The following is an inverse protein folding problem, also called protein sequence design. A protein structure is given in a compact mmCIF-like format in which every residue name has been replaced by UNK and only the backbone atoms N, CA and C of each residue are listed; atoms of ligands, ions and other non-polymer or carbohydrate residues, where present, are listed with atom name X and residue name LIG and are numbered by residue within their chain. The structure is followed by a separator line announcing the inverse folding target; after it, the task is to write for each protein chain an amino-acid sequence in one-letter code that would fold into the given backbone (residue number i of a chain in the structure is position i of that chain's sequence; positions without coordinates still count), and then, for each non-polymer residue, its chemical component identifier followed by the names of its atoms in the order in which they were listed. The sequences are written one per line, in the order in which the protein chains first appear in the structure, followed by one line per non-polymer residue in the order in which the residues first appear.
data_IF_116527804302
#
_entry.id   IF_116527804302
#
_cell.length_a   1.000
_cell.length_b   1.000
_cell.length_c   1.000
_cell.angle_alpha   90.00
_cell.angle_beta   90.00
_cell.angle_gamma   90.00
#
_symmetry.space_group_name_H-M   'P 1'
#
loop_
_entity.id
_entity.type
_entity.pdbx_description
1 polymer ?
#
# COMPACT_ATOMS: atom_id res chain seq x y z
N UNK A 1 -2.01 9.82 -0.80
CA UNK A 1 -1.40 8.33 -1.78
C UNK A 1 0.17 8.83 -1.74
N UNK A 2 1.08 7.57 -2.07
CA UNK A 2 2.41 8.11 -2.14
C UNK A 2 2.40 7.93 -3.63
N UNK A 3 3.19 8.77 -4.27
CA UNK A 3 3.42 8.95 -5.99
C UNK A 3 4.29 8.46 -6.26
N UNK A 4 4.59 7.03 -6.74
CA UNK A 4 5.59 5.97 -7.17
C UNK A 4 5.78 6.12 -8.66
N UNK A 5 7.16 6.59 -8.67
CA UNK A 5 8.07 6.26 -10.14
C UNK A 5 8.29 4.37 -10.06
N UNK A 6 7.93 3.91 -11.36
CA UNK A 6 8.39 2.84 -11.74
C UNK A 6 9.49 2.24 -12.53
N UNK A 7 10.55 1.78 -12.19
CA UNK A 7 11.69 1.41 -13.04
C UNK A 7 11.76 0.45 -12.58
N UNK A 8 12.10 -0.32 -14.42
CA UNK A 8 11.84 -1.33 -14.49
C UNK A 8 12.52 -2.18 -15.54
N UNK A 9 13.50 -3.66 -15.89
CA UNK A 9 13.93 -4.11 -17.10
C UNK A 9 12.77 -4.34 -18.14
N UNK A 10 11.84 -4.77 -17.95
CA UNK A 10 10.80 -4.90 -19.09
C UNK A 10 9.35 -4.61 -18.17
N UNK A 11 8.40 -4.37 -19.38
CA UNK A 11 7.51 -4.08 -19.02
C UNK A 11 6.44 -5.28 -18.97
N UNK A 12 6.64 -6.42 -19.30
CA UNK A 12 5.62 -7.47 -19.53
C UNK A 12 6.02 -8.38 -17.48
N UNK A 13 6.98 -8.34 -17.18
CA UNK A 13 7.90 -8.96 -16.69
C UNK A 13 8.29 -7.91 -15.05
N UNK A 14 8.98 -7.44 -14.76
CA UNK A 14 9.02 -6.85 -13.58
C UNK A 14 7.90 -5.70 -13.59
N UNK A 15 7.89 -4.79 -14.37
CA UNK A 15 7.05 -3.82 -14.39
C UNK A 15 5.44 -4.62 -13.79
N UNK A 16 4.93 -5.39 -14.81
CA UNK A 16 3.61 -5.93 -14.50
C UNK A 16 3.41 -6.86 -13.45
N UNK A 17 4.61 -7.25 -12.76
CA UNK A 17 4.51 -8.16 -11.64
C UNK A 17 4.38 -6.89 -10.24
N UNK A 18 4.98 -5.71 -10.59
CA UNK A 18 5.24 -5.14 -9.51
C UNK A 18 4.19 -4.01 -9.48
N UNK A 19 3.43 -3.84 -10.46
CA UNK A 19 2.05 -3.43 -10.29
C UNK A 19 1.09 -4.09 -9.84
N UNK A 20 1.40 -5.42 -9.80
CA UNK A 20 0.12 -5.87 -8.88
C UNK A 20 0.28 -5.62 -7.69
N UNK A 21 1.62 -5.81 -6.96
CA UNK A 21 1.70 -5.11 -5.40
C UNK A 21 1.42 -4.24 -5.23
N UNK A 22 1.52 -3.01 -6.26
CA UNK A 22 0.92 -1.69 -6.23
C UNK A 22 -0.61 -1.50 -6.35
N UNK A 23 -1.23 -2.63 -6.43
CA UNK A 23 -2.97 -2.78 -6.25
C UNK A 23 -3.25 -2.98 -4.50
N UNK A 24 -2.31 -3.36 -3.90
CA UNK A 24 -2.76 -3.83 -2.54
C UNK A 24 -1.72 -2.65 -1.77
N UNK A 25 -1.49 -1.72 -2.22
CA UNK A 25 -0.95 -0.57 -1.44
C UNK A 25 -1.65 1.14 -1.91
N UNK A 26 -1.39 2.13 -0.50
CA UNK A 26 -1.69 3.40 -0.86
C UNK A 26 -0.85 4.20 -1.78
N UNK A 27 -0.95 3.75 -3.03
CA UNK A 27 0.31 4.29 -4.37
C UNK A 27 -0.64 4.75 -5.40
N UNK A 28 -0.16 5.78 -6.09
CA UNK A 28 -0.45 6.18 -7.45
C UNK A 28 0.91 5.74 -8.33
N UNK A 29 0.89 5.50 -9.40
CA UNK A 29 1.32 5.41 -10.36
C UNK A 29 1.29 7.11 -10.69
N UNK A 30 3.14 7.70 -10.89
CA UNK A 30 3.43 8.82 -11.13
C UNK A 30 4.17 9.00 -12.47
N UNK A 31 4.90 7.89 -13.08
CA UNK A 31 5.20 7.69 -13.94
C UNK A 31 6.21 5.93 -13.96
N UNK A 32 6.69 5.98 -15.34
CA UNK A 32 7.20 4.50 -15.14
C UNK A 32 8.17 4.23 -16.72
N UNK A 33 9.46 3.61 -15.99
CA UNK A 33 10.46 4.02 -17.39
C UNK A 33 10.53 1.97 -17.40
N UNK A 34 10.93 1.78 -18.44
CA UNK A 34 11.63 0.56 -18.80
C UNK A 34 12.99 0.42 -19.12
N UNK A 35 13.73 -0.20 -18.91
CA UNK A 35 15.47 0.04 -19.30
C UNK A 35 15.19 -0.21 -21.22
N UNK A 36 15.74 0.36 -21.59
CA UNK A 36 15.54 0.78 -23.33
C UNK A 36 17.43 1.01 -23.54
N UNK A 37 17.85 0.23 -24.67
CA UNK A 37 19.08 1.08 -24.77
C UNK A 37 19.26 2.57 -25.16
N UNK A 38 18.52 3.20 -25.65
CA UNK A 38 18.34 4.56 -25.90
C UNK A 38 18.26 5.52 -24.76
N UNK A 39 17.79 4.62 -22.96
CA UNK A 39 17.47 5.57 -22.00
C UNK A 39 18.09 6.61 -21.97
N UNK A 40 17.17 7.99 -21.85
CA UNK A 40 18.13 9.36 -21.42
C UNK A 40 18.35 9.94 -20.04
N UNK A 41 19.15 10.02 -19.88
CA UNK A 41 19.30 10.69 -17.81
C UNK A 41 18.62 11.94 -18.04
N UNK A 42 19.04 12.68 -19.20
CA UNK A 42 18.40 14.05 -18.92
C UNK A 42 17.03 14.11 -18.88
N UNK A 43 16.11 13.36 -19.55
CA UNK A 43 14.91 13.07 -20.38
C UNK A 43 14.22 12.62 -19.02
N UNK A 44 15.09 11.52 -17.98
CA UNK A 44 14.36 10.84 -17.32
C UNK A 44 14.29 11.93 -15.79
N UNK A 45 15.66 12.62 -15.87
CA UNK A 45 15.66 14.01 -14.83
C UNK A 45 14.66 14.93 -14.92
N UNK A 46 14.26 15.14 -16.17
CA UNK A 46 13.27 15.91 -16.53
C UNK A 46 11.51 15.64 -15.65
N UNK A 47 11.43 14.77 -16.25
CA UNK A 47 10.34 13.82 -16.02
C UNK A 47 10.42 13.37 -14.39
N UNK A 48 11.26 12.91 -13.61
CA UNK A 48 11.31 12.92 -12.18
C UNK A 48 10.51 14.17 -11.78
N UNK A 49 11.80 15.40 -11.80
CA UNK A 49 11.81 16.64 -11.49
C UNK A 49 9.92 16.96 -12.07
N UNK A 50 9.40 16.51 -12.54
CA UNK A 50 7.91 17.34 -13.07
C UNK A 50 7.01 16.29 -12.61
N UNK A 51 6.85 14.90 -12.11
CA UNK A 51 6.24 14.13 -11.57
C UNK A 51 6.66 14.43 -10.13
N UNK A 52 7.79 14.93 -9.61
CA UNK A 52 7.29 14.51 -8.13
C UNK A 52 7.25 13.72 -7.21
N UNK A 53 7.89 12.32 -7.59
CA UNK A 53 7.41 11.18 -6.50
C UNK A 53 7.94 11.16 -5.45
N UNK A 54 6.85 10.45 -4.82
CA UNK A 54 7.62 10.11 -3.10
C UNK A 54 8.26 9.24 -3.01
N UNK A 55 8.20 8.07 -4.07
CA UNK A 55 9.13 6.81 -4.29
C UNK A 55 9.53 6.33 -5.53
N UNK A 56 10.65 5.92 -5.16
CA UNK A 56 11.86 5.28 -7.08
C UNK A 56 11.61 4.03 -6.17
N UNK A 57 10.68 3.31 -7.41
CA UNK A 57 11.03 1.86 -7.10
C UNK A 57 11.51 1.07 -8.29
N UNK A 58 12.38 0.54 -8.09
CA UNK A 58 13.67 -0.41 -9.43
C UNK A 58 13.35 -1.82 -8.82
N UNK A 59 12.94 -2.08 -9.62
CA UNK A 59 12.55 -4.00 -9.98
C UNK A 59 12.70 -4.55 -11.44
N UNK A 60 13.23 -5.38 -11.00
CA UNK A 60 13.40 -7.03 -12.12
C UNK A 60 14.83 -7.63 -11.62
N UNK A 61 15.13 -8.35 -12.72
CA UNK A 61 16.04 -9.27 -12.16
C UNK A 61 15.72 -10.48 -11.55
N UNK A 62 16.24 -11.70 -12.05
CA UNK A 62 15.57 -13.04 -11.34
C UNK A 62 16.62 -12.92 -10.32
N UNK A 63 16.63 -13.88 -9.11
CA UNK A 63 17.40 -13.99 -8.13
C UNK A 63 18.40 -15.07 -8.69
N UNK A 64 19.88 -14.54 -9.74
CA UNK A 64 20.25 -15.23 -10.22
C UNK A 64 21.63 -14.55 -9.87
N UNK A 65 22.89 -15.45 -9.73
CA UNK A 65 24.42 -14.78 -8.82
C UNK A 65 25.18 -15.03 -10.27
N UNK A 66 24.88 -13.99 -10.89
CA UNK A 66 25.75 -13.98 -12.54
C UNK A 66 25.82 -13.12 -12.83
N UNK A 67 26.86 -12.23 -12.58
CA UNK A 67 27.56 -10.88 -13.09
C UNK A 67 26.87 -10.07 -14.65
N UNK A 68 26.57 -11.15 -15.49
CA UNK A 68 26.06 -10.93 -17.31
C UNK A 68 24.15 -10.67 -16.40
N UNK A 69 23.66 -11.44 -15.95
CA UNK A 69 22.15 -11.13 -15.55
C UNK A 69 22.43 -9.88 -14.62
N UNK A 70 23.05 -9.99 -13.23
CA UNK A 70 22.92 -8.38 -12.63
C UNK A 70 23.69 -7.45 -13.62
N UNK A 71 24.15 -7.45 -14.34
CA UNK A 71 24.10 -5.83 -15.39
C UNK A 71 23.41 -5.17 -15.57
N UNK A 72 22.53 -5.65 -16.13
CA UNK A 72 21.41 -5.10 -16.51
C UNK A 72 20.76 -4.24 -15.46
N UNK A 73 20.44 -4.96 -14.25
CA UNK A 73 20.12 -4.35 -13.02
C UNK A 73 21.15 -3.12 -12.48
N UNK A 74 21.90 -3.30 -12.78
CA UNK A 74 23.24 -2.19 -12.40
C UNK A 74 23.06 -1.13 -13.18
N UNK A 75 23.04 -1.33 -14.42
CA UNK A 75 22.73 -0.13 -15.62
C UNK A 75 21.43 0.80 -15.24
N UNK A 76 20.45 0.18 -14.93
CA UNK A 76 19.15 0.42 -14.57
C UNK A 76 19.78 1.20 -13.40
N UNK A 77 20.26 0.91 -12.27
CA UNK A 77 20.47 1.91 -11.20
C UNK A 77 21.02 2.76 -11.42
N UNK A 78 22.49 2.91 -12.60
CA UNK A 78 22.96 3.86 -13.02
C UNK A 78 22.85 5.10 -13.77
N UNK A 79 21.51 4.38 -14.09
CA UNK A 79 20.81 5.28 -15.00
C UNK A 79 19.97 6.47 -13.64
N UNK A 80 19.46 5.95 -13.03
CA UNK A 80 18.67 6.75 -11.84
C UNK A 80 19.67 7.54 -11.09
N UNK A 81 20.58 7.03 -10.62
CA UNK A 81 21.96 7.45 -9.56
C UNK A 81 21.98 8.73 -10.43
N UNK A 82 22.25 8.50 -12.11
CA UNK A 82 23.04 9.51 -12.34
C UNK A 82 21.06 10.79 -12.84
N UNK A 83 20.32 10.40 -12.93
CA UNK A 83 19.04 11.02 -13.33
C UNK A 83 18.78 12.14 -11.90
N UNK A 84 18.88 11.16 -10.85
CA UNK A 84 18.92 12.06 -9.27
C UNK A 84 19.76 12.97 -8.95
N UNK A 85 20.83 12.92 -9.30
CA UNK A 85 21.90 13.74 -9.03
C UNK A 85 21.91 15.21 -9.75
N UNK A 86 20.74 15.50 -11.17
CA UNK A 86 20.66 16.37 -11.42
C UNK A 86 19.63 17.09 -11.14
N UNK A 87 19.24 16.59 -9.77
CA UNK A 87 17.83 16.89 -9.15
C UNK A 87 18.40 17.55 -7.54
N UNK A 88 17.54 18.67 -7.48
CA UNK A 88 18.04 19.40 -5.64
C UNK A 88 17.30 17.83 -4.55
N UNK A 89 18.40 17.89 -3.94
CA UNK A 89 18.24 17.58 -2.82
C UNK A 89 16.63 17.08 -2.14
N UNK A 90 16.03 18.09 -1.95
CA UNK A 90 14.52 18.27 -1.45
C UNK A 90 13.72 17.78 -2.43
N UNK A 91 13.94 17.34 -3.91
CA UNK A 91 13.35 16.96 -4.96
C UNK A 91 13.64 14.88 -5.24
N UNK A 92 14.11 14.76 -3.89
CA UNK A 92 14.66 13.11 -3.88
C UNK A 92 13.92 12.30 -3.60
N UNK A 93 12.99 11.56 -3.78
CA UNK A 93 11.82 10.23 -3.26
C UNK A 93 13.09 9.41 -2.69
N UNK A 94 12.29 8.65 -1.88
CA UNK A 94 12.52 7.13 -1.22
C UNK A 94 12.91 6.85 -2.13
N UNK A 95 14.00 5.72 -1.96
CA UNK A 95 14.08 4.56 -3.27
C UNK A 95 13.84 3.35 -2.26
N UNK A 96 13.32 2.53 -3.20
CA UNK A 96 12.87 1.12 -3.06
C UNK A 96 13.62 0.24 -3.87
N UNK A 97 14.55 -0.57 -3.69
CA UNK A 97 14.74 -1.85 -4.41
C UNK A 97 14.16 -3.09 -4.13
N UNK A 98 13.73 -3.26 -5.42
CA UNK A 98 12.62 -4.67 -4.98
C UNK A 98 13.35 -5.82 -6.51
N UNK A 99 14.52 -5.75 -6.80
CA UNK A 99 15.07 -6.60 -7.71
C UNK A 99 15.98 -7.55 -7.32
N UNK A 100 16.81 -7.92 -8.14
CA UNK A 100 17.45 -9.12 -7.62
C UNK A 100 18.75 -8.94 -6.21
N UNK A 101 18.27 -9.52 -5.29
CA UNK A 101 19.14 -9.98 -4.12
C UNK A 101 20.93 -9.97 -3.79
N UNK A 102 20.74 -10.64 -4.69
CA UNK A 102 22.39 -10.68 -5.25
C UNK A 102 23.25 -9.58 -5.25
N UNK A 103 22.31 -8.84 -5.98
CA UNK A 103 23.07 -6.75 -6.40
C UNK A 103 22.75 -5.77 -5.34
N UNK A 104 21.94 -6.64 -4.56
CA UNK A 104 21.42 -5.62 -3.36
C UNK A 104 22.16 -4.50 -2.60
N UNK A 105 23.24 -5.01 -2.34
CA UNK A 105 24.69 -4.60 -1.46
C UNK A 105 25.54 -3.69 -1.99
N UNK A 106 25.36 -4.13 -3.68
CA UNK A 106 26.47 -3.33 -4.46
C UNK A 106 25.42 -2.12 -4.92
N UNK A 107 24.40 -1.97 -5.58
CA UNK A 107 23.31 -0.82 -5.40
C UNK A 107 23.37 -0.13 -4.11
N UNK A 108 22.94 -0.85 -3.02
CA UNK A 108 23.19 0.63 -1.94
C UNK A 108 24.64 1.08 -2.14
N UNK A 109 25.43 0.67 -2.05
CA UNK A 109 26.76 1.11 -1.96
C UNK A 109 26.95 2.19 -3.34
N UNK A 110 26.76 2.41 -3.94
CA UNK A 110 26.47 3.12 -5.56
C UNK A 110 25.33 3.85 -4.84
N UNK A 111 24.52 3.98 -4.38
CA UNK A 111 23.38 4.94 -3.51
C UNK A 111 24.10 5.89 -2.97
N UNK A 112 24.55 5.66 -1.75
CA UNK A 112 25.48 5.66 -0.70
C UNK A 112 26.24 6.70 -1.46
N UNK A 113 27.16 6.20 -1.91
CA UNK A 113 28.58 6.75 -2.56
C UNK A 113 27.96 8.32 -3.78
N UNK A 114 26.78 8.23 -4.54
CA UNK A 114 26.73 9.20 -5.42
C UNK A 114 24.98 10.35 -4.67
N UNK A 115 24.27 10.04 -3.79
CA UNK A 115 23.30 10.43 -3.42
C UNK A 115 23.27 10.40 -2.02
N UNK A 116 24.04 10.53 -1.50
CA UNK A 116 24.31 9.88 0.04
C UNK A 116 23.24 10.48 0.93
N UNK A 117 22.40 11.62 0.76
CA UNK A 117 21.05 12.36 0.94
C UNK A 117 19.86 11.65 1.17
N UNK A 118 19.92 10.36 0.21
CA UNK A 118 18.46 9.26 -0.60
C UNK A 118 18.21 8.65 0.54
N UNK A 119 16.92 8.16 0.80
CA UNK A 119 16.71 7.02 1.81
C UNK A 119 16.72 6.09 0.90
N UNK A 120 17.50 4.66 0.70
CA UNK A 120 17.11 3.65 0.19
C UNK A 120 16.91 2.57 1.39
N UNK A 121 16.15 1.54 0.86
CA UNK A 121 15.81 -0.03 0.75
C UNK A 121 15.71 -0.86 0.50
N UNK A 122 15.94 -1.70 0.51
CA UNK A 122 16.27 -3.39 -0.34
C UNK A 122 14.90 -3.99 0.50
N UNK A 123 14.20 -4.66 -0.33
CA UNK A 123 12.86 -5.11 -0.02
C UNK A 123 13.12 -6.80 -0.82
N UNK A 124 12.29 -7.74 -0.68
CA UNK A 124 12.20 -8.86 -1.19
C UNK A 124 11.72 -8.80 -3.21
N UNK A 125 12.96 -9.51 -3.44
CA UNK A 125 12.53 -9.28 -5.17
C UNK A 125 11.16 -9.74 -5.41
N UNK A 126 10.16 -8.73 -6.41
CA UNK A 126 9.10 -9.01 -6.49
C UNK A 126 8.95 -10.04 -7.60
N UNK A 127 9.49 -10.37 -8.67
CA UNK A 127 9.90 -11.85 -8.98
C UNK A 127 11.07 -12.06 -9.03
N UNK A 128 11.23 -12.86 -8.17
CA UNK A 128 12.76 -13.87 -7.92
C UNK A 128 13.08 -13.84 -9.35
N UNK A 129 11.46 -15.65 -9.79
CA UNK A 129 11.84 -16.59 -10.47
C UNK A 129 10.73 -16.27 -11.93
N UNK A 130 10.52 -16.97 -12.93
CA UNK A 130 9.52 -17.01 -13.90
C UNK A 130 8.07 -17.21 -12.93
N UNK A 131 6.79 -16.30 -13.03
CA UNK A 131 5.88 -16.93 -12.21
C UNK A 131 5.67 -16.98 -11.07
N UNK A 132 6.83 -16.78 -10.43
CA UNK A 132 6.61 -16.39 -8.49
C UNK A 132 6.73 -14.98 -8.24
N UNK A 133 5.44 -14.64 -7.95
CA UNK A 133 5.72 -13.06 -7.81
C UNK A 133 5.51 -13.25 -5.88
N UNK A 134 6.22 -12.29 -5.55
CA UNK A 134 6.49 -11.97 -3.81
C UNK A 134 5.88 -10.53 -3.75
N UNK A 135 4.76 -9.98 -3.47
CA UNK A 135 4.18 -9.09 -3.20
C UNK A 135 4.41 -8.48 -1.75
N UNK A 136 4.11 -9.01 -0.47
CA UNK A 136 4.03 -8.87 1.24
C UNK A 136 5.42 -8.07 1.25
N UNK A 137 6.26 -7.95 1.09
CA UNK A 137 7.68 -7.09 1.35
C UNK A 137 7.14 -6.01 0.94
N UNK A 138 7.16 -5.88 -0.66
CA UNK A 138 7.29 -4.78 -1.37
C UNK A 138 5.45 -3.59 -0.65
N UNK A 139 4.72 -3.94 -0.42
CA UNK A 139 3.44 -3.70 0.40
C UNK A 139 3.43 -3.40 1.41
N UNK A 140 4.62 -3.84 2.44
CA UNK A 140 4.56 -3.41 3.36
C UNK A 140 5.38 -2.25 3.82
N UNK A 141 6.46 -1.84 2.96
CA UNK A 141 7.09 -1.55 2.29
C UNK A 141 6.74 0.47 2.10
N UNK A 142 5.63 -0.05 0.91
CA UNK A 142 5.18 1.03 0.76
C UNK A 142 3.93 1.27 1.79
N UNK A 143 3.63 0.96 2.64
CA UNK A 143 2.80 1.07 3.64
C UNK A 143 3.41 2.08 4.47
N UNK A 144 4.37 1.64 5.21
CA UNK A 144 5.36 2.38 5.98
C UNK A 144 5.86 3.82 5.78
N UNK A 145 6.23 3.67 4.23
CA UNK A 145 6.71 4.97 3.70
C UNK A 145 5.42 5.76 3.54
N UNK A 146 3.89 5.13 3.17
CA UNK A 146 2.97 6.15 2.99
C UNK A 146 2.14 6.40 4.58
N UNK A 147 2.80 5.90 5.67
CA UNK A 147 2.54 6.13 6.89
C UNK A 147 3.62 7.64 7.37
N UNK A 148 4.75 6.71 7.23
CA UNK A 148 5.80 7.90 7.80
C UNK A 148 5.64 9.26 6.65
N UNK A 149 5.39 9.27 5.42
CA UNK A 149 5.15 11.03 5.27
C UNK A 149 3.55 11.23 5.73
N UNK A 150 2.31 10.75 6.09
CA UNK A 150 1.32 10.85 6.57
C UNK A 150 1.76 11.85 7.79
N UNK A 151 2.41 11.35 8.78
CA UNK A 151 2.86 11.75 9.68
C UNK A 151 3.81 12.98 9.90
N UNK A 152 4.31 13.68 8.22
CA UNK A 152 5.12 14.99 8.50
C UNK A 152 3.80 15.89 8.61
N UNK A 153 2.85 15.72 8.07
CA UNK A 153 1.82 17.09 7.99
C UNK A 153 1.51 17.44 9.14
N UNK A 154 1.28 19.01 9.30
CA UNK A 154 1.58 19.80 10.26
C UNK A 154 0.85 19.54 10.94
N UNK A 155 -0.51 19.50 10.71
CA UNK A 155 -1.84 19.28 11.55
C UNK A 155 -1.64 17.93 12.29
N UNK A 156 -1.21 16.80 11.52
CA UNK A 156 -0.97 16.11 12.44
C UNK A 156 -0.64 15.48 13.67
N UNK A 157 0.73 16.61 14.12
CA UNK A 157 1.22 16.66 15.07
C UNK A 157 0.14 17.39 16.61
N UNK A 158 -0.63 18.53 15.79
CA UNK A 158 -1.59 18.86 16.92
C UNK A 158 -3.07 18.03 17.07
N UNK A 159 -3.01 17.16 16.17
CA UNK A 159 -3.96 15.68 16.22
C UNK A 159 -3.24 14.57 17.47
N UNK A 160 -2.11 14.54 17.59
CA UNK A 160 -1.50 13.80 18.28
C UNK A 160 -1.34 13.98 19.48
N UNK A 161 -1.19 15.21 19.96
CA UNK A 161 -1.30 15.97 21.15
C UNK A 161 -2.56 16.00 21.60
N UNK A 162 -3.85 15.47 21.17
CA UNK A 162 -4.89 15.65 22.07
C UNK A 162 -5.51 13.85 22.42
N UNK A 163 -4.84 13.20 21.85
CA UNK A 163 -4.56 11.81 22.34
C UNK A 163 -3.91 11.83 23.43
N UNK A 164 -4.51 10.93 24.20
CA UNK A 164 -3.98 10.36 25.55
C UNK A 164 -2.86 8.98 25.66
N UNK A 165 -1.77 8.95 25.23
CA UNK A 165 -1.23 8.13 24.51
C UNK A 165 -1.65 6.47 25.40
N UNK A 166 -1.20 5.19 24.68
CA UNK A 166 0.57 5.22 23.77
C UNK A 166 -0.82 5.02 22.17
N UNK A 167 -1.70 5.32 21.96
CA UNK A 167 -2.21 4.80 20.78
C UNK A 167 -1.94 5.43 19.71
N UNK A 168 -0.78 4.80 18.47
CA UNK A 168 -0.42 6.01 17.60
C UNK A 168 -1.82 6.30 16.44
N UNK A 169 -1.62 7.58 15.74
CA UNK A 169 -2.75 7.98 15.08
C UNK A 169 -2.83 7.03 14.06
N UNK A 170 -3.89 6.50 13.56
CA UNK A 170 -4.11 5.86 12.49
C UNK A 170 -4.41 6.77 11.30
N UNK A 171 -3.66 5.95 10.06
CA UNK A 171 -4.79 6.08 8.88
C UNK A 171 -5.94 6.09 8.26
N UNK A 172 -6.51 6.83 7.65
CA UNK A 172 -7.21 6.57 7.23
C UNK A 172 -8.26 4.82 6.71
N UNK A 173 -6.70 4.52 6.00
CA UNK A 173 -6.73 3.16 5.37
C UNK A 173 -6.82 1.96 6.73
N UNK A 174 -6.31 2.60 7.79
CA UNK A 174 -5.93 1.05 9.17
C UNK A 174 -7.64 1.56 9.76
N UNK A 175 -7.78 3.25 10.00
CA UNK A 175 -8.88 2.93 10.66
C UNK A 175 -10.20 2.43 10.05
N UNK A 176 -10.36 2.31 8.84
CA UNK A 176 -11.36 1.74 8.01
C UNK A 176 -10.95 0.30 8.41
N UNK A 177 -10.19 -0.11 7.69
CA UNK A 177 -9.74 -1.94 8.17
C UNK A 177 -10.12 -1.97 9.55
N UNK A 178 -9.85 -1.52 10.60
CA UNK A 178 -10.37 -1.37 11.88
C UNK A 178 -12.01 -1.50 11.97
N UNK A 179 -12.35 -0.78 11.74
CA UNK A 179 -13.58 -0.87 11.59
C UNK A 179 -14.85 -1.86 10.74
N UNK A 180 -13.76 -2.25 9.82
CA UNK A 180 -14.14 -3.77 9.26
C UNK A 180 -14.66 -4.55 10.06
N UNK A 181 -13.69 -4.72 10.65
CA UNK A 181 -13.16 -6.00 11.68
C UNK A 181 -14.04 -6.29 12.75
N UNK A 182 -14.32 -4.95 13.27
CA UNK A 182 -15.13 -5.17 14.83
C UNK A 182 -16.50 -5.45 14.10
N UNK A 183 -17.05 -4.50 12.99
CA UNK A 183 -18.42 -4.70 12.30
C UNK A 183 -18.32 -6.26 11.99
N UNK A 184 -17.47 -6.81 11.16
CA UNK A 184 -17.89 -7.99 11.08
C UNK A 184 -17.52 -8.97 12.54
N UNK A 185 -17.15 -8.62 13.11
CA UNK A 185 -17.15 -9.62 14.84
C UNK A 185 -18.42 -8.96 15.07
N UNK A 186 -18.93 -8.18 15.48
CA UNK A 186 -20.34 -7.70 15.63
C UNK A 186 -21.63 -8.08 14.93
N UNK A 187 -21.44 -8.58 13.90
CA UNK A 187 -22.06 -9.20 12.56
C UNK A 187 -22.20 -10.50 12.48
N UNK A 188 -21.22 -11.06 13.17
CA UNK A 188 -21.12 -12.30 13.10
C UNK A 188 -20.79 -13.31 11.88
N UNK A 189 -19.87 -12.15 10.88
CA UNK A 189 -19.74 -12.93 9.69
C UNK A 189 -18.39 -13.47 9.25
N UNK A 190 -18.61 -14.56 8.73
CA UNK A 190 -17.27 -15.40 8.44
C UNK A 190 -16.20 -14.68 6.95
N UNK A 191 -17.10 -13.84 6.41
CA UNK A 191 -16.56 -13.02 5.24
C UNK A 191 -17.03 -11.74 5.00
N UNK A 192 -16.55 -10.68 5.08
CA UNK A 192 -16.41 -9.62 4.61
C UNK A 192 -16.17 -8.43 3.68
N UNK A 193 -16.63 -8.12 2.43
CA UNK A 193 -16.36 -7.13 1.57
C UNK A 193 -16.52 -5.69 2.44
N UNK A 194 -15.62 -4.95 2.67
CA UNK A 194 -16.15 -3.47 2.79
C UNK A 194 -15.33 -2.42 1.75
N UNK A 195 -15.87 -1.36 1.75
CA UNK A 195 -15.30 -0.47 0.64
C UNK A 195 -15.36 0.69 1.23
N UNK A 196 -14.47 1.48 1.36
CA UNK A 196 -14.10 3.02 1.02
C UNK A 196 -14.05 3.31 0.00
N UNK A 197 -15.55 4.21 -0.58
CA UNK A 197 -15.49 4.59 -1.79
C UNK A 197 -15.48 6.38 -1.40
N UNK A 198 -13.98 6.75 -1.90
CA UNK A 198 -13.57 8.49 -1.78
C UNK A 198 -13.97 9.01 -3.67
N UNK A 199 -14.17 9.96 -3.72
CA UNK A 199 -14.20 10.83 -5.19
C UNK A 199 -12.96 10.33 -6.35
N UNK A 200 -11.92 9.66 -5.10
CA UNK A 200 -10.32 10.19 -5.88
C UNK A 200 -9.95 8.16 -5.97
N UNK A 201 -10.25 7.78 -5.12
CA UNK A 201 -10.01 6.12 -4.92
C UNK A 201 -10.86 5.70 -4.11
N UNK A 202 -11.17 4.07 -4.57
CA UNK A 202 -11.70 3.20 -3.74
C UNK A 202 -11.11 2.23 -3.64
N UNK A 203 -10.81 1.63 -1.92
CA UNK A 203 -10.56 0.63 -1.15
C UNK A 203 -10.99 -0.20 -0.73
N UNK A 204 -10.99 -1.33 -1.33
CA UNK A 204 -11.67 -2.27 -0.99
C UNK A 204 -10.74 -3.78 -0.07
N UNK A 205 -11.57 -4.36 1.13
CA UNK A 205 -11.28 -4.81 2.03
C UNK A 205 -11.79 -6.08 2.11
N UNK A 206 -11.22 -6.87 2.09
CA UNK A 206 -11.85 -8.22 2.42
C UNK A 206 -11.46 -8.95 3.78
N UNK A 207 -12.28 -9.37 4.10
CA UNK A 207 -11.93 -10.25 5.90
C UNK A 207 -11.95 -11.12 5.78
N UNK A 208 -11.73 -12.17 6.05
CA UNK A 208 -11.94 -13.78 6.41
C UNK A 208 -11.79 -14.15 7.71
N UNK A 209 -12.44 -14.93 8.19
CA UNK A 209 -12.26 -16.20 9.73
C UNK A 209 -10.89 -16.94 8.78
N UNK A 210 -9.86 -17.03 9.71
CA UNK A 210 -9.14 -18.09 9.34
C UNK A 210 -9.49 -19.32 9.67
N UNK A 211 -9.31 -20.84 8.49
CA UNK A 211 -10.03 -22.10 8.76
C UNK A 211 -8.79 -22.44 9.79
N UNK A 212 -9.38 -22.66 11.31
CA UNK A 212 -8.92 -22.99 12.51
C UNK A 212 -9.17 -22.61 13.72
N UNK A 213 -9.70 -21.17 13.75
CA UNK A 213 -9.76 -20.85 14.98
C UNK A 213 -10.96 -21.34 15.92
N UNK A 214 -11.07 -22.87 15.45
CA UNK A 214 -12.12 -23.15 16.65
C UNK A 214 -11.77 -24.20 17.90
N UNK A 215 -9.96 -23.96 17.76
CA UNK A 215 -8.86 -24.90 18.58
C UNK A 215 -8.79 -23.55 19.61
N UNK A 216 -9.84 -23.36 20.51
CA UNK A 216 -9.89 -22.45 21.87
C UNK A 216 -8.80 -23.16 23.13
N UNK A 217 -7.58 -23.11 23.05
CA UNK A 217 -6.83 -23.95 24.10
C UNK A 217 -5.78 -23.40 24.00
N UNK A 218 -5.58 -22.09 24.57
CA UNK A 218 -3.90 -21.68 24.56
C UNK A 218 -3.78 -20.56 23.92
N UNK A 219 -4.05 -19.03 24.44
CA UNK A 219 -3.92 -18.19 24.32
C UNK A 219 -4.31 -16.81 25.72
N UNK A 220 -3.30 -16.33 26.27
CA UNK A 220 -3.47 -15.23 26.96
C UNK A 220 -3.43 -13.93 26.67
N UNK A 221 -4.80 -13.29 27.05
CA UNK A 221 -4.96 -12.09 27.06
C UNK A 221 -4.25 -10.92 25.67
N UNK A 222 -4.57 -11.12 24.47
CA UNK A 222 -4.68 -10.00 24.01
C UNK A 222 -6.14 -9.68 23.18
N UNK A 223 -6.73 -8.78 23.49
CA UNK A 223 -7.92 -8.61 23.20
C UNK A 223 -8.45 -8.17 22.21
N UNK A 224 -7.22 -8.36 21.00
CA UNK A 224 -7.56 -7.88 19.41
C UNK A 224 -6.66 -8.73 18.55
N UNK A 225 -6.83 -9.91 18.59
CA UNK A 225 -5.97 -11.32 17.44
C UNK A 225 -7.18 -12.34 17.66
N UNK A 226 -8.35 -11.98 16.43
CA UNK A 226 -9.02 -12.69 16.00
C UNK A 226 -8.01 -13.30 14.76
N UNK A 227 -7.53 -14.12 13.96
CA UNK A 227 -6.64 -14.69 12.74
C UNK A 227 -7.31 -14.53 12.03
N UNK A 228 -7.16 -13.36 11.23
CA UNK A 228 -8.45 -13.00 10.07
C UNK A 228 -7.62 -12.61 9.02
N UNK A 229 -7.53 -13.31 8.35
CA UNK A 229 -6.90 -12.73 6.70
C UNK A 229 -7.19 -11.68 5.96
N UNK A 230 -6.47 -10.56 6.34
CA UNK A 230 -6.87 -9.50 5.63
C UNK A 230 -6.64 -8.99 4.50
N UNK A 231 -7.20 -8.88 3.16
CA UNK A 231 -6.53 -8.67 1.76
C UNK A 231 -7.13 -7.32 1.35
N UNK A 232 -6.08 -6.60 1.08
CA UNK A 232 -6.59 -4.98 0.65
C UNK A 232 -6.50 -4.90 -0.77
N UNK A 233 -7.32 -3.97 -1.65
CA UNK A 233 -7.25 -3.63 -3.24
C UNK A 233 -7.77 -2.58 -3.36
N UNK A 234 -6.93 -1.58 -3.99
CA UNK A 234 -7.21 -0.57 -3.82
C UNK A 234 -7.54 0.09 -6.07
N UNK A 235 -8.46 0.82 -5.89
CA UNK A 235 -9.19 0.73 -7.67
C UNK A 235 -9.27 2.52 -7.71
N UNK A 236 -9.78 2.64 -9.14
CA UNK A 236 -10.14 3.37 -9.35
C UNK A 236 -11.74 3.64 -9.01
N UNK A 237 -12.30 4.87 -8.72
CA UNK A 237 -14.19 5.06 -8.90
C UNK A 237 -14.78 4.10 -9.98
N UNK A 238 -16.17 3.72 -9.60
CA UNK A 238 -16.85 3.31 -10.66
C UNK A 238 -15.85 2.34 -11.41
N UNK A 239 -14.71 1.79 -11.17
CA UNK A 239 -14.08 0.69 -11.89
C UNK A 239 -14.41 -1.04 -11.68
N UNK A 240 -15.61 -1.92 -12.37
CA UNK A 240 -15.64 -3.33 -11.52
C UNK A 240 -13.87 -3.95 -11.77
N UNK A 241 -13.09 -4.21 -10.75
CA UNK A 241 -11.94 -4.75 -10.82
C UNK A 241 -12.04 -6.37 -10.75
N UNK A 242 -11.46 -7.17 -12.06
CA UNK A 242 -11.58 -8.62 -12.35
C UNK A 242 -11.43 -9.03 -11.10
N UNK A 243 -9.66 -8.72 -10.86
CA UNK A 243 -8.92 -9.13 -9.26
C UNK A 243 -10.17 -9.41 -7.90
N UNK A 244 -11.06 -8.82 -7.80
CA UNK A 244 -12.08 -8.98 -7.05
C UNK A 244 -13.07 -9.63 -7.04
N UNK A 245 -12.82 -10.73 -8.26
CA UNK A 245 -13.71 -11.70 -8.55
C UNK A 245 -13.62 -13.07 -7.38
N UNK A 246 -14.97 -13.68 -7.26
CA UNK A 246 -15.07 -14.45 -5.72
C UNK A 246 -15.06 -13.57 -4.23
N UNK A 247 -14.78 -12.48 -4.02
CA UNK A 247 -14.92 -11.64 -2.93
C UNK A 247 -16.88 -11.51 -3.36
N UNK A 248 -17.57 -11.79 -1.61
CA UNK A 248 -18.42 -11.29 -1.40
C UNK A 248 -18.91 -9.71 -1.71
N UNK A 249 -20.58 -9.43 -2.34
CA UNK A 249 -21.27 -8.35 -2.32
C UNK A 249 -20.14 -7.80 -1.20
N UNK A 250 -20.08 -6.05 -1.59
CA UNK A 250 -19.70 -4.83 -0.58
C UNK A 250 -20.94 -5.06 0.99
N UNK A 251 -21.13 -5.05 1.83
CA UNK A 251 -21.89 -5.06 3.09
C UNK A 251 -21.71 -3.85 4.09
N UNK A 252 -20.05 -3.12 4.34
CA UNK A 252 -20.08 -2.31 4.50
C UNK A 252 -19.53 -1.13 3.56
N UNK A 253 -20.01 0.17 4.06
CA UNK A 253 -19.79 1.52 2.60
C UNK A 253 -19.18 2.05 3.02
N UNK A 254 -18.74 3.46 3.26
CA UNK A 254 -17.71 4.71 3.81
C UNK A 254 -17.93 5.38 2.20
N UNK A 255 -18.77 6.36 1.93
CA UNK A 255 -18.98 7.08 1.06
C UNK A 255 -19.80 6.87 0.19
N UNK A 256 -19.96 7.28 -1.15
CA UNK A 256 -21.07 6.51 -2.34
C UNK A 256 -21.05 5.26 -2.46
N UNK A 257 -22.29 4.78 -2.34
CA UNK A 257 -22.30 3.51 -2.81
C UNK A 257 -22.45 3.22 -4.09
N UNK A 258 -21.83 2.47 -4.54
CA UNK A 258 -21.82 2.15 -5.88
C UNK A 258 -23.03 1.16 -6.44
N UNK A 259 -24.28 1.64 -6.51
CA UNK A 259 -25.29 1.25 -6.81
C UNK A 259 -25.43 0.22 -7.99
N UNK A 260 -24.54 0.64 -9.40
CA UNK A 260 -24.89 0.21 -10.51
C UNK A 260 -24.03 -0.62 -10.75
N UNK A 261 -22.80 -0.53 -10.11
CA UNK A 261 -21.40 -2.28 -10.05
C UNK A 261 -22.41 -3.20 -8.73
N UNK A 262 -22.65 -2.97 -7.15
CA UNK A 262 -23.62 -3.69 -6.25
C UNK A 262 -24.50 -2.94 -6.08
N UNK A 263 -25.63 -3.56 -5.94
CA UNK A 263 -27.10 -3.38 -5.09
C UNK A 263 -26.92 -3.65 -4.13
N UNK A 264 -27.31 -2.69 -3.71
CA UNK A 264 -27.02 -2.63 -1.48
C UNK A 264 -27.96 -4.04 -0.90
N UNK A 265 -27.48 -5.10 -0.28
CA UNK A 265 -27.88 -6.08 0.77
C UNK A 265 -28.67 -5.71 1.92
N UNK A 266 -29.71 -6.65 2.28
CA UNK A 266 -30.20 -6.39 3.52
C UNK A 266 -29.80 -5.89 4.37
N UNK A 267 -28.77 -6.45 4.63
CA UNK A 267 -27.72 -6.73 6.04
C UNK A 267 -26.34 -5.72 5.51
N UNK A 268 -26.53 -4.72 5.05
CA UNK A 268 -25.70 -3.75 4.72
C UNK A 268 -25.76 -2.32 5.92
N UNK A 269 -24.24 -2.26 5.93
CA UNK A 269 -24.34 -0.98 6.69
C UNK A 269 -24.07 0.53 5.72
N UNK A 270 -23.74 1.55 5.76
CA UNK A 270 -23.84 2.51 5.23
C UNK A 270 -23.65 3.83 5.21
N UNK A 271 -22.29 4.12 5.23
CA UNK A 271 -22.27 6.04 5.68
C UNK A 271 -21.87 6.76 4.41
N UNK A 272 -23.22 7.53 4.85
CA UNK A 272 -23.18 7.98 3.22
C UNK A 272 -21.90 9.52 3.29
N UNK A 273 -21.45 10.08 4.11
CA UNK A 273 -20.80 11.11 4.70
C UNK A 273 -19.29 10.73 4.20
N UNK A 274 -18.62 9.69 4.27
CA UNK A 274 -17.58 8.85 4.35
C UNK A 274 -16.96 9.24 5.44
N UNK A 275 -17.22 9.68 6.93
CA UNK A 275 -16.60 9.70 7.54
C UNK A 275 -16.24 8.65 8.79
N UNK A 276 -16.59 7.74 8.46
CA UNK A 276 -16.68 6.23 9.00
C UNK A 276 -14.82 6.35 9.26
N UNK A 277 -14.07 6.52 9.09
CA UNK A 277 -12.41 6.33 9.48
C UNK A 277 -12.06 6.72 10.30
N UNK A 278 -12.75 8.33 10.19
CA UNK A 278 -12.39 8.95 11.28
C UNK A 278 -13.12 8.90 12.52
N UNK A 279 -14.24 8.42 12.61
CA UNK A 279 -15.26 7.83 13.69
C UNK A 279 -13.83 6.64 14.39
N UNK A 280 -13.88 5.95 13.42
CA UNK A 280 -13.21 4.40 13.27
C UNK A 280 -11.78 4.54 14.47
N UNK A 281 -10.88 6.09 13.79
CA UNK A 281 -9.52 6.31 14.45
C UNK A 281 -10.00 6.74 16.29
N UNK A 282 -11.09 7.55 16.55
CA UNK A 282 -11.87 7.61 18.12
C UNK A 282 -11.84 6.56 18.73
N UNK A 283 -12.41 5.37 17.92
CA UNK A 283 -12.69 4.75 18.59
C UNK A 283 -11.38 3.45 19.04
N UNK A 284 -9.95 3.87 18.95
CA UNK A 284 -9.04 3.31 19.29
C UNK A 284 -9.13 3.75 21.41
N UNK A 285 -9.88 5.00 21.07
CA UNK A 285 -9.15 5.11 22.57
C UNK A 285 -10.34 4.67 23.64
N UNK A 286 -11.72 4.74 22.78
CA UNK A 286 -13.16 4.31 23.15
C UNK A 286 -13.44 3.11 22.30
N UNK A 287 -13.60 2.39 22.17
CA UNK A 287 -13.87 0.85 21.94
C UNK A 287 -15.66 0.61 21.81
N UNK A 288 -16.12 1.27 22.94
CA UNK A 288 -17.27 1.19 23.60
C UNK A 288 -18.19 2.34 23.06
N UNK A 289 -17.46 3.29 22.46
CA UNK A 289 -18.33 4.54 21.62
C UNK A 289 -18.07 4.10 20.43
N UNK A 290 -17.64 3.62 19.76
CA UNK A 290 -17.57 2.81 18.41
C UNK A 290 -18.23 1.98 18.38
N UNK A 291 -18.29 0.69 19.38
CA UNK A 291 -19.68 -0.11 19.37
C UNK A 291 -20.85 0.59 19.53
N UNK A 292 -21.04 1.37 20.42
CA UNK A 292 -22.15 2.93 20.13
C UNK A 292 -22.48 3.36 18.76
N UNK A 293 -21.82 3.94 18.57
CA UNK A 293 -21.81 4.94 16.89
C UNK A 293 -22.28 3.11 15.83
N UNK A 294 -21.92 2.24 16.16
CA UNK A 294 -22.52 0.86 15.49
C UNK A 294 -23.72 0.65 15.64
N UNK A 295 -24.31 0.88 17.31
CA UNK A 295 -25.43 0.37 17.28
C UNK A 295 -26.44 1.12 17.40
N UNK A 296 -26.05 2.35 17.16
CA UNK A 296 -27.09 3.94 17.26
C UNK A 296 -27.33 4.27 15.88
N UNK A 297 -26.95 3.70 14.71
CA UNK A 297 -26.53 3.99 13.32
C UNK A 297 -26.89 5.37 12.88
N UNK A 298 -25.91 6.08 13.50
CA UNK A 298 -26.33 7.39 13.04
C UNK A 298 -25.58 8.12 11.21
N UNK A 299 -26.01 7.47 10.34
CA UNK A 299 -26.01 7.86 9.26
C UNK A 299 -27.14 7.22 8.06
#
# INVERSE_FOLDING_TARGET
WLRVWLAGLSAQGSLAATEQALAHAPVQIAGQTVLLADANVGEIAVQLAAAAPDVLLLCGGYEVDEPIIQASMMRLVELFVSALDRLAPAQHPTVLYAGNQAAAATVEQLWRTHVPTIRFQAVDNVLPRPGRVHLAALVGALNSEHQRLSQRTPDFYKISNWLTGPSPLLSTESAFVRFAQVWMTLQRLDDLHALLATPERWMHVRLQQAAGAHDASVRHASPVAVDEEIELYFARPGQKVAALAGWPAPRLVSGAWPEALWPRPQNSWWDRTGVLPLLAAVGQISPDAMQQIIEVDIF
#
